data_IF_239062432850
#
_entry.id   IF_239062432850
#
_cell.length_a   1.000
_cell.length_b   1.000
_cell.length_c   1.000
_cell.angle_alpha   90.00
_cell.angle_beta   90.00
_cell.angle_gamma   90.00
#
_symmetry.space_group_name_H-M   'P 1'
#
loop_
_entity.id
_entity.type
_entity.pdbx_description
1 polymer ?
#
# COMPACT_ATOMS: atom_id res chain seq x y z
N UNK A 1 -25.00 -56.63 13.01
CA UNK A 1 -25.36 -55.21 13.55
C UNK A 1 -24.24 -54.27 14.53
N UNK A 2 -23.64 -53.74 13.67
CA UNK A 2 -22.67 -52.74 14.38
C UNK A 2 -22.64 -52.02 13.32
N UNK A 3 -23.22 -51.27 12.55
CA UNK A 3 -22.93 -50.43 11.44
C UNK A 3 -22.69 -49.06 11.91
N UNK A 4 -23.66 -48.96 12.83
CA UNK A 4 -24.18 -47.76 13.16
C UNK A 4 -23.02 -46.38 13.94
N UNK A 5 -22.26 -47.63 14.87
CA UNK A 5 -21.02 -46.67 15.81
C UNK A 5 -19.70 -46.49 15.00
N UNK A 6 -19.84 -46.91 13.65
CA UNK A 6 -18.88 -46.81 12.48
C UNK A 6 -19.20 -45.26 11.58
N UNK A 7 -20.36 -44.82 11.28
CA UNK A 7 -20.93 -43.85 10.80
C UNK A 7 -21.06 -42.64 11.53
N UNK A 8 -21.30 -42.63 12.98
CA UNK A 8 -21.26 -41.79 13.30
C UNK A 8 -19.60 -41.18 14.23
N UNK A 9 -18.78 -42.07 14.19
CA UNK A 9 -17.28 -41.35 14.22
C UNK A 9 -16.67 -41.20 12.72
N UNK A 10 -17.33 -41.29 11.98
CA UNK A 10 -17.26 -40.71 10.21
C UNK A 10 -17.73 -39.52 10.13
N UNK A 11 -18.64 -39.15 10.31
CA UNK A 11 -19.84 -38.21 10.14
C UNK A 11 -19.16 -36.82 10.85
N UNK A 12 -18.70 -37.18 12.00
CA UNK A 12 -18.12 -36.06 13.28
C UNK A 12 -16.40 -35.75 12.67
N UNK A 13 -15.77 -37.05 12.28
CA UNK A 13 -14.25 -36.36 11.63
C UNK A 13 -14.27 -35.83 10.45
N UNK A 14 -15.51 -35.89 9.68
CA UNK A 14 -15.86 -35.58 8.16
C UNK A 14 -16.14 -33.95 8.74
N UNK A 15 -16.93 -33.64 10.04
CA UNK A 15 -17.21 -32.23 10.12
C UNK A 15 -16.36 -31.53 10.77
N UNK A 16 -15.15 -32.36 11.63
CA UNK A 16 -13.99 -31.60 12.05
C UNK A 16 -13.31 -31.39 10.53
N UNK A 17 -12.95 -32.31 9.78
CA UNK A 17 -12.09 -31.85 9.05
C UNK A 17 -12.57 -30.52 7.74
N UNK A 18 -14.41 -30.44 7.79
CA UNK A 18 -14.32 -29.64 6.70
C UNK A 18 -14.48 -28.44 7.16
N UNK A 19 -14.83 -28.11 8.85
CA UNK A 19 -14.52 -26.62 9.51
C UNK A 19 -12.73 -26.51 9.67
N UNK A 20 -12.39 -27.54 9.44
CA UNK A 20 -10.65 -26.90 9.76
C UNK A 20 -10.33 -26.73 8.42
N UNK A 21 -11.13 -26.77 7.07
CA UNK A 21 -10.63 -26.32 6.17
C UNK A 21 -10.99 -25.43 5.66
N UNK A 22 -12.48 -24.50 5.75
CA UNK A 22 -13.06 -23.78 5.94
C UNK A 22 -12.50 -22.55 7.04
N UNK A 23 -11.93 -22.73 8.35
CA UNK A 23 -10.71 -22.11 8.60
C UNK A 23 -9.38 -21.49 8.24
N UNK A 24 -8.94 -22.46 7.57
CA UNK A 24 -7.85 -22.60 6.85
C UNK A 24 -8.14 -21.32 5.65
N UNK A 25 -9.29 -22.06 4.75
CA UNK A 25 -9.53 -21.21 3.64
C UNK A 25 -9.93 -19.70 4.05
N UNK A 26 -10.97 -19.40 5.55
CA UNK A 26 -10.98 -18.17 5.85
C UNK A 26 -10.00 -17.49 5.94
N UNK A 27 -8.62 -18.35 6.89
CA UNK A 27 -7.35 -17.43 7.12
C UNK A 27 -6.75 -16.93 5.88
N UNK A 28 -6.64 -18.00 5.33
CA UNK A 28 -6.23 -17.91 3.81
C UNK A 28 -6.54 -16.58 2.57
N UNK A 29 -7.75 -16.50 2.94
CA UNK A 29 -8.73 -15.19 2.01
C UNK A 29 -8.78 -14.50 2.68
N UNK A 30 -8.41 -14.15 4.29
CA UNK A 30 -7.64 -13.13 5.16
C UNK A 30 -7.26 -12.23 4.88
N UNK A 31 -5.87 -12.71 4.90
CA UNK A 31 -4.22 -12.37 4.63
C UNK A 31 -4.36 -11.66 2.99
N UNK A 32 -4.95 -12.21 1.90
CA UNK A 32 -4.86 -11.18 1.12
C UNK A 32 -5.94 -10.18 1.01
N UNK A 33 -6.72 -9.97 1.52
CA UNK A 33 -8.06 -8.72 1.48
C UNK A 33 -7.49 -7.93 2.56
N UNK A 34 -6.89 -8.20 3.92
CA UNK A 34 -6.00 -7.69 4.61
C UNK A 34 -4.61 -7.02 4.40
N UNK A 35 -3.90 -7.94 3.53
CA UNK A 35 -2.50 -7.02 2.92
C UNK A 35 -2.82 -6.42 2.01
N UNK A 36 -4.06 -6.57 0.83
CA UNK A 36 -3.97 -5.93 -0.40
C UNK A 36 -4.98 -4.58 0.41
N UNK A 37 -5.29 -4.53 1.65
CA UNK A 37 -5.94 -2.98 2.10
C UNK A 37 -4.92 -1.87 2.84
N UNK A 38 -3.64 -2.93 3.19
CA UNK A 38 -2.90 -2.47 3.90
C UNK A 38 -1.47 -1.70 2.72
N UNK A 39 -1.45 -2.77 2.00
CA UNK A 39 -0.47 -2.51 1.03
C UNK A 39 -0.98 -1.63 0.38
N UNK A 40 -2.00 -0.76 -0.42
CA UNK A 40 -2.37 0.31 -1.02
C UNK A 40 -2.34 1.36 -0.41
N UNK A 41 -3.15 1.26 1.39
CA UNK A 41 -2.77 2.48 2.14
C UNK A 41 -1.54 2.62 1.78
N UNK A 42 -0.32 1.88 2.45
CA UNK A 42 1.21 1.88 2.21
C UNK A 42 1.56 2.52 1.30
N UNK A 43 1.22 2.55 -0.15
CA UNK A 43 2.10 2.78 -1.14
C UNK A 43 1.37 4.70 -1.03
N UNK A 44 -0.08 4.58 -0.87
CA UNK A 44 -0.62 6.07 -0.87
C UNK A 44 0.39 7.29 0.19
N UNK A 45 0.30 6.35 0.93
CA UNK A 45 1.34 6.90 2.53
C UNK A 45 2.75 7.68 1.73
N UNK A 46 3.50 6.02 1.28
CA UNK A 46 4.89 5.98 0.50
C UNK A 46 4.98 7.54 -0.32
N UNK A 47 3.83 7.45 -1.02
CA UNK A 47 4.22 8.34 -2.68
C UNK A 47 4.24 10.05 -1.91
N UNK A 48 2.89 9.88 -0.97
CA UNK A 48 2.83 11.40 0.12
C UNK A 48 4.45 11.86 0.65
N UNK A 49 4.64 10.57 1.72
CA UNK A 49 5.47 11.13 1.87
C UNK A 49 7.04 11.78 0.76
N UNK A 50 7.35 10.98 0.18
CA UNK A 50 7.82 11.28 -1.21
C UNK A 50 7.76 12.42 -1.87
N UNK A 51 6.42 12.95 -2.05
CA UNK A 51 6.66 14.32 -2.84
C UNK A 51 6.46 15.23 -1.72
N UNK A 52 6.19 14.50 -0.47
CA UNK A 52 6.45 16.07 0.65
C UNK A 52 7.96 16.08 0.62
N UNK A 53 8.95 15.06 0.77
CA UNK A 53 10.73 14.91 0.91
C UNK A 53 11.06 15.91 -0.26
N UNK A 54 10.28 15.11 -1.57
CA UNK A 54 11.04 15.59 -2.59
C UNK A 54 11.22 17.53 -2.57
N UNK A 55 9.73 17.85 -1.98
CA UNK A 55 8.84 18.91 -2.37
C UNK A 55 10.09 19.64 -1.40
N UNK A 56 10.50 19.50 -0.31
CA UNK A 56 11.33 20.19 0.80
C UNK A 56 12.60 20.36 0.69
N UNK A 57 13.12 19.32 -0.14
CA UNK A 57 14.57 19.02 -0.56
C UNK A 57 14.80 20.61 -1.82
N UNK A 58 13.64 20.64 -2.89
CA UNK A 58 13.53 21.66 -3.85
C UNK A 58 13.72 22.86 -2.79
N UNK A 59 12.69 22.93 -2.08
CA UNK A 59 12.87 24.40 -1.41
C UNK A 59 14.40 25.07 -0.47
N UNK A 60 15.49 23.53 -0.54
CA UNK A 60 16.75 23.79 0.04
C UNK A 60 17.80 24.11 -1.15
N UNK A 61 16.89 23.93 -2.44
CA UNK A 61 17.82 24.36 -3.84
C UNK A 61 18.08 25.26 -4.24
N UNK A 62 19.11 26.12 -4.67
CA UNK A 62 19.63 27.00 -5.26
C UNK A 62 18.84 27.04 -6.52
N UNK A 63 17.86 27.90 -7.05
CA UNK A 63 17.39 28.03 -8.37
C UNK A 63 17.90 29.65 -8.56
N UNK A 64 17.82 29.26 -10.11
CA UNK A 64 18.72 30.63 -10.93
C UNK A 64 17.18 32.13 -10.80
N UNK A 65 16.50 31.94 -10.91
CA UNK A 65 15.27 32.41 -11.11
C UNK A 65 14.84 33.25 -12.22
N UNK A 66 15.77 33.05 -13.27
CA UNK A 66 15.93 33.52 -14.43
C UNK A 66 14.79 32.71 -15.72
N UNK A 67 14.57 31.95 -15.45
CA UNK A 67 13.47 31.27 -16.08
C UNK A 67 12.10 31.20 -15.35
N UNK A 68 10.60 31.35 -16.44
CA UNK A 68 9.76 31.21 -15.80
C UNK A 68 9.51 29.22 -14.71
N UNK A 69 10.07 28.75 -15.41
CA UNK A 69 10.07 27.74 -15.06
C UNK A 69 11.59 26.53 -15.46
N UNK A 70 12.07 26.56 -14.07
CA UNK A 70 12.84 25.54 -13.70
C UNK A 70 13.18 24.33 -12.63
N UNK A 71 13.06 23.02 -13.58
CA UNK A 71 12.91 22.03 -12.40
C UNK A 71 14.41 21.21 -12.30
N UNK A 72 14.19 20.41 -11.27
CA UNK A 72 15.40 19.69 -11.03
C UNK A 72 14.67 18.25 -10.37
N UNK A 73 15.92 17.47 -10.74
CA UNK A 73 15.73 15.46 -10.53
C UNK A 73 15.86 15.28 -8.87
N UNK A 74 15.24 14.57 -8.34
CA UNK A 74 15.20 14.59 -7.19
C UNK A 74 16.07 13.02 -7.34
N UNK A 75 17.01 12.93 -6.86
CA UNK A 75 17.66 11.68 -7.03
C UNK A 75 17.02 10.63 -6.35
N UNK A 76 16.93 10.24 -4.99
CA UNK A 76 16.53 9.52 -4.38
C UNK A 76 15.17 9.11 -5.04
N UNK A 77 14.37 8.99 -5.65
CA UNK A 77 13.15 8.66 -6.45
C UNK A 77 12.86 9.21 -7.54
N UNK A 78 13.71 9.80 -8.13
CA UNK A 78 13.36 10.51 -9.89
C UNK A 78 12.09 11.29 -9.97
N UNK A 79 11.62 11.64 -8.83
CA UNK A 79 10.62 13.16 -9.02
C UNK A 79 11.39 14.25 -9.57
N UNK A 80 10.51 15.26 -9.89
CA UNK A 80 10.93 16.62 -10.58
C UNK A 80 10.16 17.47 -9.34
N UNK A 81 11.16 18.21 -9.34
CA UNK A 81 10.42 19.45 -8.77
C UNK A 81 10.68 20.50 -9.30
N UNK A 82 9.43 21.37 -9.37
CA UNK A 82 9.94 22.47 -10.50
C UNK A 82 9.48 24.14 -10.18
N UNK A 83 10.44 24.98 -9.60
CA UNK A 83 10.06 25.82 -9.64
C UNK A 83 9.35 26.97 -10.58
N UNK A 84 8.52 27.75 -10.24
CA UNK A 84 7.33 28.00 -11.08
C UNK A 84 7.57 29.64 -10.65
N UNK A 85 8.00 30.66 -11.36
CA UNK A 85 7.97 32.14 -11.22
C UNK A 85 6.27 32.81 -11.05
N UNK A 86 5.60 32.74 -9.65
CA UNK A 86 3.99 33.40 -9.94
C UNK A 86 4.56 35.04 -10.56
N UNK A 87 4.10 35.54 -11.80
CA UNK A 87 4.67 36.63 -12.16
C UNK A 87 3.03 37.26 -11.66
N UNK A 88 2.78 37.85 -10.78
CA UNK A 88 1.58 38.55 -10.52
C UNK A 88 1.57 39.18 -8.54
N UNK A 89 2.25 38.29 -7.55
CA UNK A 89 2.38 38.42 -6.42
C UNK A 89 3.12 39.80 -5.89
N UNK A 90 2.25 41.04 -6.25
CA UNK A 90 2.43 42.04 -5.43
C UNK A 90 2.42 42.03 -4.38
N UNK A 91 3.54 41.97 -3.21
CA UNK A 91 3.90 41.79 -1.78
C UNK A 91 3.68 43.70 -1.45
#
# INVERSE_FOLDING_TARGET
MNRERGASSLILALLILILGSLLLQGVNQQQASYAARVTTQSMAIQRQALVQSALEWGRGQLWSGVTEMECRRYSPSGARVCLRRLSGMRW
#
